data_IF_787175615658
#
_entry.id   IF_787175615658
#
_cell.length_a   1.000
_cell.length_b   1.000
_cell.length_c   1.000
_cell.angle_alpha   90.00
_cell.angle_beta   90.00
_cell.angle_gamma   90.00
#
_symmetry.space_group_name_H-M   'P 1'
#
loop_
_entity.id
_entity.type
_entity.pdbx_description
1 polymer ?
#
# COMPACT_ATOMS: atom_id res chain seq x y z
N UNK A 1 11.93 22.48 14.42
CA UNK A 1 10.85 21.71 15.05
C UNK A 1 11.04 20.23 15.06
N UNK A 2 10.34 19.82 16.26
CA UNK A 2 10.38 18.32 16.71
C UNK A 2 9.98 17.50 15.72
N UNK A 3 10.40 16.28 15.17
CA UNK A 3 9.48 15.40 14.29
C UNK A 3 7.96 14.49 15.19
N UNK A 4 6.86 14.90 14.57
CA UNK A 4 5.54 13.87 15.68
C UNK A 4 5.92 13.13 16.22
N UNK A 5 6.68 12.02 15.66
CA UNK A 5 6.94 10.58 16.50
C UNK A 5 8.25 10.55 17.30
N UNK A 6 8.55 11.91 17.67
CA UNK A 6 9.93 12.15 17.77
C UNK A 6 9.53 12.01 19.59
N UNK A 7 10.62 10.87 20.38
CA UNK A 7 10.94 10.01 22.00
C UNK A 7 9.66 8.92 21.49
N UNK A 8 9.34 8.64 20.79
CA UNK A 8 8.42 7.21 20.40
C UNK A 8 9.41 5.94 20.11
N UNK A 9 9.60 5.00 20.48
CA UNK A 9 10.62 4.12 20.40
C UNK A 9 9.21 3.26 20.41
N UNK A 10 9.89 2.20 18.98
CA UNK A 10 9.15 0.86 18.35
C UNK A 10 10.37 -0.05 18.39
N UNK A 11 10.18 -0.97 18.84
CA UNK A 11 10.75 -2.57 18.73
C UNK A 11 8.98 -3.30 17.46
N UNK A 12 10.28 -3.56 15.91
CA UNK A 12 9.88 -4.13 15.29
C UNK A 12 10.00 -5.67 14.90
N UNK A 13 9.22 -6.48 15.48
CA UNK A 13 9.91 -7.79 15.07
C UNK A 13 9.47 -8.34 13.39
N UNK A 14 9.00 -7.25 12.55
CA UNK A 14 8.32 -7.84 11.30
C UNK A 14 9.88 -8.66 10.44
N UNK A 15 8.76 -8.88 9.41
CA UNK A 15 9.51 -9.17 8.22
C UNK A 15 8.81 -9.32 6.86
N UNK A 16 9.95 -8.75 5.76
CA UNK A 16 8.99 -8.92 4.41
C UNK A 16 8.91 -7.33 4.13
N UNK A 17 7.10 -7.52 4.05
CA UNK A 17 6.96 -6.23 3.47
C UNK A 17 5.80 -5.42 4.56
N UNK A 18 4.88 -6.05 5.19
CA UNK A 18 3.59 -5.26 5.39
C UNK A 18 4.43 -4.49 6.77
N UNK A 19 4.83 -5.22 7.49
CA UNK A 19 5.39 -4.58 9.13
C UNK A 19 6.33 -3.67 8.98
N UNK A 20 7.21 -4.17 8.05
CA UNK A 20 8.74 -3.42 7.85
C UNK A 20 8.29 -2.25 7.08
N UNK A 21 7.40 -1.79 6.03
CA UNK A 21 6.44 -1.09 5.83
C UNK A 21 6.43 -0.17 6.33
N UNK A 22 5.20 -0.17 7.58
CA UNK A 22 4.61 0.27 8.65
C UNK A 22 5.59 1.02 9.35
N UNK A 23 6.32 0.10 10.39
CA UNK A 23 7.54 0.44 10.62
C UNK A 23 8.43 2.00 10.10
N UNK A 24 9.01 1.41 8.86
CA UNK A 24 9.81 2.62 7.99
C UNK A 24 8.64 3.93 8.18
N UNK A 25 6.86 3.92 7.73
CA UNK A 25 6.41 4.90 7.67
C UNK A 25 6.82 5.89 8.88
N UNK A 26 6.66 5.13 10.00
CA UNK A 26 6.78 5.91 11.85
C UNK A 26 7.98 6.33 11.85
N UNK A 27 9.12 5.58 11.18
CA UNK A 27 10.41 5.96 11.62
C UNK A 27 10.92 7.04 10.87
N UNK A 28 10.23 7.45 9.33
CA UNK A 28 10.33 8.62 8.81
C UNK A 28 9.29 10.13 9.38
N UNK A 29 8.72 9.91 10.27
CA UNK A 29 8.66 10.93 11.16
C UNK A 29 9.28 10.89 12.94
N UNK A 30 10.24 10.29 12.93
CA UNK A 30 10.98 10.15 13.67
C UNK A 30 10.82 9.70 15.28
N UNK A 31 9.65 8.24 15.05
CA UNK A 31 9.37 7.65 15.71
C UNK A 31 10.86 6.72 15.95
N UNK A 32 12.10 6.10 17.38
CA UNK A 32 13.35 5.31 17.22
C UNK A 32 12.54 3.68 17.22
N UNK A 33 12.97 3.21 15.64
CA UNK A 33 12.31 2.00 15.16
C UNK A 33 14.05 1.02 15.49
N UNK A 34 13.53 0.20 16.47
CA UNK A 34 14.14 -0.69 16.49
C UNK A 34 14.37 -2.28 15.99
N UNK A 35 14.71 -2.51 15.07
CA UNK A 35 14.25 -3.96 14.21
C UNK A 35 15.26 -5.17 14.76
N UNK A 36 14.31 -6.38 15.64
CA UNK A 36 14.75 -7.09 16.45
C UNK A 36 14.82 -8.36 15.50
N UNK A 37 15.95 -9.14 15.11
CA UNK A 37 16.33 -9.55 13.83
C UNK A 37 16.88 -10.98 14.62
N UNK A 38 16.08 -11.95 14.12
CA UNK A 38 17.16 -13.43 14.55
C UNK A 38 18.48 -13.67 13.86
N UNK A 39 19.37 -14.44 14.44
CA UNK A 39 20.27 -14.94 14.36
C UNK A 39 20.27 -15.16 12.71
N UNK A 40 21.75 -14.51 11.65
CA UNK A 40 21.35 -14.71 10.30
C UNK A 40 20.62 -13.27 9.75
N UNK A 41 20.40 -12.30 10.71
CA UNK A 41 19.26 -11.27 9.88
C UNK A 41 17.84 -11.91 9.86
N UNK A 42 17.19 -10.87 9.20
CA UNK A 42 15.22 -10.94 8.69
C UNK A 42 15.53 -11.29 7.21
N UNK A 43 14.68 -12.54 6.92
CA UNK A 43 14.69 -13.19 5.87
C UNK A 43 14.44 -12.41 4.49
N UNK A 44 14.07 -11.35 4.62
CA UNK A 44 13.96 -10.41 3.44
C UNK A 44 15.19 -9.57 3.04
N UNK A 45 16.14 -9.76 3.73
CA UNK A 45 17.78 -9.53 3.50
C UNK A 45 18.54 -10.43 2.49
N UNK A 46 18.14 -11.32 2.35
CA UNK A 46 18.57 -12.58 1.70
C UNK A 46 17.40 -12.71 0.14
N UNK A 47 16.60 -11.75 0.19
CA UNK A 47 15.98 -11.67 -1.18
C UNK A 47 16.60 -10.74 -2.09
N UNK A 48 16.69 -11.29 -3.58
CA UNK A 48 17.37 -10.57 -4.30
C UNK A 48 16.38 -9.54 -4.91
N UNK A 49 16.82 -8.81 -5.92
CA UNK A 49 18.30 -8.14 -6.56
C UNK A 49 19.50 -7.65 -5.41
N UNK A 50 20.35 -7.61 -5.86
CA UNK A 50 21.57 -7.48 -4.67
C UNK A 50 22.51 -5.72 -5.40
N UNK A 51 22.66 -5.23 -4.41
CA UNK A 51 23.61 -4.50 -4.77
C UNK A 51 24.82 -4.04 -3.57
N UNK A 52 25.66 -4.55 -3.89
CA UNK A 52 27.29 -4.41 -3.17
C UNK A 52 26.56 -5.72 -1.74
N UNK A 53 25.97 -6.99 -2.04
CA UNK A 53 25.71 -7.84 -1.32
C UNK A 53 24.50 -7.43 -0.53
N UNK A 54 23.80 -6.29 -0.55
CA UNK A 54 22.34 -5.84 -0.17
C UNK A 54 21.45 -6.03 -0.49
N UNK A 55 20.41 -6.42 -0.03
CA UNK A 55 19.10 -6.37 -0.50
C UNK A 55 18.49 -5.11 -0.75
N UNK A 56 17.79 -4.87 -2.09
CA UNK A 56 17.98 -3.89 -2.68
C UNK A 56 16.03 -3.82 -1.82
N UNK A 57 15.26 -4.79 -2.12
CA UNK A 57 13.55 -4.78 -1.52
C UNK A 57 13.40 -4.44 0.31
N UNK A 58 14.87 -5.70 0.92
CA UNK A 58 14.94 -4.84 1.97
C UNK A 58 15.47 -3.56 2.81
N UNK A 59 16.15 -2.73 1.73
CA UNK A 59 16.54 -1.28 1.94
C UNK A 59 15.37 -0.23 1.67
N UNK A 60 14.51 -0.86 0.59
CA UNK A 60 13.30 -0.08 0.19
C UNK A 60 12.39 0.05 1.31
N UNK A 61 11.99 -0.82 2.20
CA UNK A 61 11.15 -0.56 3.47
C UNK A 61 11.87 -0.52 4.78
N UNK A 62 12.93 -0.68 4.71
CA UNK A 62 13.72 -0.22 6.14
C UNK A 62 14.51 0.77 6.51
N UNK A 63 14.75 1.99 5.70
CA UNK A 63 15.40 2.91 6.10
C UNK A 63 15.02 3.37 6.95
N UNK A 64 16.01 4.33 7.87
CA UNK A 64 15.58 5.16 9.20
C UNK A 64 15.01 4.16 10.73
N UNK A 65 15.43 3.04 10.46
CA UNK A 65 16.12 1.61 11.53
C UNK A 65 17.33 1.51 11.95
N UNK A 66 17.53 1.31 13.25
CA UNK A 66 18.27 0.67 14.06
C UNK A 66 17.89 -1.08 14.02
N UNK A 67 19.15 -1.68 13.48
CA UNK A 67 19.14 -3.42 13.95
C UNK A 67 19.59 -3.90 15.42
N UNK A 68 19.51 -4.68 16.06
CA UNK A 68 20.22 -5.89 16.92
C UNK A 68 19.72 -7.11 16.51
N UNK A 69 20.48 -8.24 16.81
CA UNK A 69 19.78 -9.35 16.99
C UNK A 69 19.94 -9.94 18.50
N UNK A 70 19.11 -10.93 18.07
CA UNK A 70 18.26 -11.29 19.79
C UNK A 70 17.86 -12.83 18.97
N UNK A 71 18.31 -14.05 19.66
CA UNK A 71 17.62 -15.37 19.36
C UNK A 71 16.54 -15.39 20.65
N UNK A 72 15.09 -15.13 20.49
CA UNK A 72 14.21 -15.23 21.09
C UNK A 72 13.66 -16.30 21.83
N UNK A 73 14.84 -17.70 20.90
CA UNK A 73 14.57 -19.26 22.18
C UNK A 73 15.30 -19.05 23.04
N UNK A 74 16.20 -18.41 23.13
CA UNK A 74 17.34 -18.47 24.40
C UNK A 74 16.68 -17.19 25.40
N UNK A 75 16.22 -18.32 26.60
CA UNK A 75 16.07 -17.53 28.07
C UNK A 75 16.89 -15.77 28.05
N UNK A 76 18.51 -15.60 28.40
CA UNK A 76 18.78 -14.32 28.44
C UNK A 76 18.16 -13.49 27.05
N UNK A 77 18.00 -13.70 26.21
CA UNK A 77 17.47 -13.08 25.26
C UNK A 77 16.27 -12.29 25.42
N UNK A 78 15.74 -13.09 25.76
CA UNK A 78 13.97 -12.75 25.92
C UNK A 78 14.32 -12.01 27.56
N UNK A 79 15.13 -11.96 28.52
CA UNK A 79 15.19 -10.90 29.41
C UNK A 79 15.71 -9.70 28.74
N UNK A 80 16.78 -9.59 28.38
CA UNK A 80 16.96 -8.39 27.48
C UNK A 80 16.35 -7.92 26.45
N UNK A 81 15.56 -8.57 25.54
CA UNK A 81 13.72 -8.42 25.15
C UNK A 81 13.02 -7.29 26.44
N UNK A 82 12.99 -8.38 27.39
CA UNK A 82 11.63 -7.77 28.35
C UNK A 82 12.44 -6.39 28.83
N UNK A 83 13.70 -6.22 29.21
CA UNK A 83 14.34 -4.83 29.52
C UNK A 83 13.97 -3.52 27.63
N UNK A 84 13.75 -3.96 26.83
CA UNK A 84 13.59 -3.01 25.63
C UNK A 84 12.48 -2.85 25.90
N UNK A 85 11.61 -4.01 26.01
CA UNK A 85 10.06 -3.73 25.80
C UNK A 85 9.36 -2.27 27.58
N UNK A 86 10.33 -2.59 28.64
CA UNK A 86 9.62 -1.80 29.66
C UNK A 86 9.79 -0.17 28.96
N UNK A 87 11.26 0.03 28.31
CA UNK A 87 11.55 1.42 27.68
C UNK A 87 10.86 1.89 26.25
N UNK A 88 9.71 0.85 25.56
CA UNK A 88 9.47 1.19 24.98
C UNK A 88 7.95 1.07 24.58
N UNK A 89 7.51 2.04 23.43
CA UNK A 89 5.90 2.37 23.64
C UNK A 89 5.06 1.48 22.37
N UNK A 90 5.81 0.93 21.23
CA UNK A 90 4.90 0.08 20.93
C UNK A 90 6.13 -1.19 20.20
N UNK A 91 5.19 -2.17 19.99
CA UNK A 91 5.65 -3.44 19.55
C UNK A 91 4.96 -3.44 18.82
N UNK A 92 5.91 -4.27 17.14
CA UNK A 92 4.93 -4.44 16.01
C UNK A 92 5.51 -6.17 15.78
N UNK A 93 4.78 -6.70 15.82
CA UNK A 93 5.10 -8.16 15.58
C UNK A 93 3.72 -8.79 14.07
N UNK A 94 4.82 -10.02 13.78
CA UNK A 94 4.14 -10.33 12.12
C UNK A 94 4.41 -12.49 12.24
N UNK A 95 3.93 -12.46 13.43
CA UNK A 95 4.16 -14.05 13.66
C UNK A 95 2.56 -14.80 13.20
N UNK A 96 2.55 -15.63 13.20
CA UNK A 96 1.63 -16.90 13.55
C UNK A 96 0.86 -16.32 15.02
N UNK A 97 -0.82 -16.31 14.81
CA UNK A 97 -1.09 -16.10 16.70
C UNK A 97 -0.45 -17.20 17.54
N UNK A 98 -0.04 -17.33 18.82
CA UNK A 98 0.16 -17.55 19.55
C UNK A 98 1.70 -18.11 19.44
N UNK A 99 2.40 -17.45 18.62
CA UNK A 99 4.41 -18.14 18.51
C UNK A 99 4.61 -16.73 19.91
N UNK A 100 4.29 -15.72 19.80
CA UNK A 100 4.98 -14.80 20.89
C UNK A 100 4.45 -14.92 21.97
N UNK A 101 3.29 -15.68 22.36
CA UNK A 101 2.67 -16.04 23.93
C UNK A 101 3.62 -17.65 23.47
N UNK A 102 3.73 -18.61 23.04
CA UNK A 102 4.35 -19.43 23.05
C UNK A 102 6.26 -19.19 23.75
N UNK A 103 6.35 -18.13 23.56
CA UNK A 103 7.88 -17.65 24.05
C UNK A 103 7.77 -16.75 25.26
N UNK A 104 6.36 -16.63 25.90
CA UNK A 104 6.66 -16.39 26.98
C UNK A 104 6.08 -13.87 26.62
N UNK A 105 5.82 -13.82 25.37
CA UNK A 105 6.19 -12.22 25.16
C UNK A 105 4.55 -12.06 24.38
N UNK A 106 3.73 -12.86 24.50
CA UNK A 106 2.51 -12.54 24.49
C UNK A 106 1.91 -11.21 24.74
N UNK A 107 0.99 -10.32 24.45
CA UNK A 107 0.52 -8.84 24.83
C UNK A 107 0.23 -9.30 26.43
N UNK A 108 -0.28 -10.24 27.01
CA UNK A 108 -0.86 -10.49 28.20
C UNK A 108 0.74 -10.38 29.02
N UNK A 109 1.82 -11.00 28.86
CA UNK A 109 2.98 -11.15 29.12
C UNK A 109 3.63 -10.26 29.25
N UNK A 110 3.25 -9.00 28.06
CA UNK A 110 4.57 -7.92 28.17
C UNK A 110 3.38 -6.73 28.93
N UNK A 111 2.32 -6.91 29.03
CA UNK A 111 1.66 -5.44 29.45
C UNK A 111 1.58 -6.12 31.01
N UNK A 112 2.22 -6.87 31.33
CA UNK A 112 2.86 -6.95 33.06
C UNK A 112 4.09 -5.92 33.03
N UNK A 113 5.09 -6.38 32.19
CA UNK A 113 6.28 -5.26 32.04
C UNK A 113 6.16 -3.97 31.91
N UNK A 114 5.20 -3.82 30.74
CA UNK A 114 4.38 -2.23 30.51
C UNK A 114 3.34 -2.06 30.48
N UNK A 115 2.41 -1.72 31.36
CA UNK A 115 1.25 -1.31 31.01
C UNK A 115 0.91 -0.50 30.02
N UNK A 116 1.53 0.20 29.28
CA UNK A 116 1.76 1.61 28.07
C UNK A 116 1.65 0.83 27.17
N UNK A 117 2.29 -0.16 26.72
CA UNK A 117 2.54 -0.56 25.85
C UNK A 117 1.49 -0.68 24.61
N UNK A 118 1.43 -0.23 23.31
CA UNK A 118 0.92 -0.53 22.12
C UNK A 118 1.12 -1.59 21.61
N UNK A 119 0.64 -2.66 21.84
CA UNK A 119 1.55 -4.38 20.91
C UNK A 119 0.27 -4.03 19.57
N UNK A 120 1.39 -4.36 18.11
CA UNK A 120 0.39 -4.48 17.09
C UNK A 120 0.72 -5.44 16.70
N UNK A 121 -0.04 -6.50 16.36
CA UNK A 121 -0.07 -7.73 15.34
C UNK A 121 -0.75 -7.65 14.45
N UNK A 122 0.35 -7.96 13.21
CA UNK A 122 -0.53 -7.90 12.06
C UNK A 122 -0.53 -9.26 11.33
N UNK A 123 -1.24 -9.53 10.98
CA UNK A 123 -1.83 -11.09 10.48
C UNK A 123 -2.07 -11.26 9.47
N UNK A 124 -2.70 -12.74 8.80
CA UNK A 124 -3.04 -13.06 7.78
C UNK A 124 -4.70 -12.58 7.27
N UNK A 125 -5.63 -13.23 9.04
CA UNK A 125 -6.93 -13.66 8.96
C UNK A 125 -7.09 -12.92 10.07
N UNK A 126 -6.31 -12.19 11.25
CA UNK A 126 -6.82 -11.99 12.33
C UNK A 126 -6.27 -12.59 13.60
N UNK A 127 -6.10 -12.04 14.69
CA UNK A 127 -5.91 -13.18 15.77
C UNK A 127 -7.57 -13.91 16.32
N UNK A 128 -8.34 -13.95 15.92
CA UNK A 128 -9.59 -14.19 16.05
C UNK A 128 -10.20 -15.15 15.13
N UNK A 129 -11.16 -16.46 15.27
CA UNK A 129 -12.06 -16.58 14.09
C UNK A 129 -11.18 -18.05 13.38
N UNK A 130 -12.02 -18.84 12.69
CA UNK A 130 -11.66 -19.94 12.50
C UNK A 130 -10.47 -20.38 11.62
N UNK A 131 -9.94 -19.38 11.09
CA UNK A 131 -8.86 -19.36 9.73
C UNK A 131 -7.55 -18.28 10.63
N UNK A 132 -7.67 -18.24 11.93
CA UNK A 132 -6.41 -17.63 12.53
C UNK A 132 -5.49 -18.01 12.34
N UNK A 133 -5.03 -19.47 12.55
CA UNK A 133 -3.83 -20.15 12.23
C UNK A 133 -3.53 -20.91 10.39
N UNK A 134 -4.13 -20.37 10.04
CA UNK A 134 -4.05 -20.57 8.44
C UNK A 134 -3.17 -20.16 8.04
N UNK A 135 -2.34 -20.33 7.10
CA UNK A 135 -1.25 -19.65 6.33
C UNK A 135 -1.84 -19.35 5.00
N UNK A 136 -1.20 -17.83 4.70
CA UNK A 136 -1.24 -17.10 3.62
C UNK A 136 -0.23 -16.38 3.46
N UNK A 137 -0.54 -15.69 2.00
CA UNK A 137 0.47 -14.76 1.97
C UNK A 137 -1.09 -13.55 0.83
N UNK A 138 -0.19 -12.49 0.44
CA UNK A 138 -1.76 -11.28 -0.53
C UNK A 138 -2.42 -11.84 -1.08
N UNK A 139 -2.79 -12.68 -1.73
CA UNK A 139 -3.17 -13.33 -3.43
C UNK A 139 -4.22 -13.89 -2.55
N UNK A 140 -3.89 -14.71 -1.10
CA UNK A 140 -4.50 -15.28 -0.50
C UNK A 140 -5.47 -14.54 0.42
N UNK A 141 -5.41 -13.34 0.74
CA UNK A 141 -5.59 -12.49 1.64
C UNK A 141 -7.34 -11.86 0.76
N UNK A 142 -6.43 -11.67 -0.37
CA UNK A 142 -7.73 -10.61 -1.50
C UNK A 142 -8.16 -11.72 -1.94
N UNK A 143 -8.19 -13.29 -2.30
CA UNK A 143 -9.24 -13.96 -2.99
C UNK A 143 -9.97 -14.15 -2.46
N UNK A 144 -9.56 -14.19 -0.41
CA UNK A 144 -10.93 -14.41 0.49
C UNK A 144 -11.49 -12.85 0.55
N UNK A 145 -10.79 -11.85 0.67
CA UNK A 145 -12.01 -10.65 0.43
C UNK A 145 -12.68 -10.51 -0.80
N UNK A 146 -12.78 -10.99 -1.59
CA UNK A 146 -12.98 -11.05 -2.61
C UNK A 146 -12.59 -10.12 -3.95
N UNK A 147 -11.71 -9.07 -3.36
CA UNK A 147 -11.13 -8.41 -4.37
C UNK A 147 -10.44 -9.30 -5.97
N UNK A 148 -9.64 -10.27 -5.42
CA UNK A 148 -9.13 -10.88 -7.01
C UNK A 148 -10.48 -11.28 -7.72
N UNK A 149 -11.52 -11.44 -7.66
CA UNK A 149 -12.49 -11.70 -8.08
C UNK A 149 -13.12 -10.44 -9.16
N UNK A 150 -12.55 -9.30 -8.56
CA UNK A 150 -13.31 -8.19 -9.06
C UNK A 150 -12.02 -7.57 -9.70
N UNK A 151 -10.66 -7.97 -9.56
CA UNK A 151 -9.81 -7.66 -10.46
C UNK A 151 -9.61 -8.77 -11.30
N UNK A 152 -9.85 -8.42 -12.26
CA UNK A 152 -9.83 -9.73 -13.31
C UNK A 152 -10.40 -8.44 -15.10
N UNK A 153 -9.97 -9.42 -16.52
CA UNK A 153 -10.21 -9.21 -17.10
C UNK A 153 -11.93 -8.88 -17.37
N UNK A 154 -12.17 -8.14 -18.60
CA UNK A 154 -13.57 -8.13 -18.95
C UNK A 154 -14.04 -9.47 -19.32
N UNK A 155 -13.36 -10.68 -19.64
CA UNK A 155 -13.95 -11.97 -19.88
C UNK A 155 -14.16 -13.08 -18.41
N UNK A 156 -13.68 -12.13 -17.39
CA UNK A 156 -14.05 -12.59 -16.08
C UNK A 156 -12.59 -13.48 -15.57
N UNK A 157 -11.91 -13.58 -16.77
CA UNK A 157 -9.80 -14.12 -15.87
C UNK A 157 -9.64 -13.21 -14.73
N UNK A 158 -9.50 -13.78 -13.60
CA UNK A 158 -8.42 -12.88 -12.31
C UNK A 158 -7.13 -12.36 -13.02
N UNK A 159 -6.53 -11.39 -12.49
CA UNK A 159 -5.45 -11.10 -13.07
C UNK A 159 -4.47 -10.19 -11.78
N UNK A 160 -3.35 -10.96 -11.24
CA UNK A 160 -2.36 -10.28 -10.51
C UNK A 160 -2.09 -9.32 -10.32
N UNK A 161 -2.72 -8.36 -9.05
CA UNK A 161 -1.82 -7.16 -9.08
C UNK A 161 -0.57 -6.85 -8.95
N UNK A 162 0.06 -6.09 -9.16
CA UNK A 162 1.47 -5.72 -9.33
C UNK A 162 2.13 -4.88 -8.14
N UNK A 163 1.05 -4.74 -7.35
CA UNK A 163 0.90 -4.11 -5.61
C UNK A 163 0.34 -4.87 -4.75
N UNK A 164 1.15 -5.86 -3.80
CA UNK A 164 0.45 -6.11 -2.69
C UNK A 164 -0.31 -5.56 -1.85
N UNK A 165 -1.82 -5.55 -2.34
CA UNK A 165 -2.69 -4.93 -1.46
C UNK A 165 -3.23 -5.08 -0.14
N UNK A 166 -2.94 -6.22 0.30
CA UNK A 166 -3.83 -6.56 1.09
C UNK A 166 -2.24 -6.84 2.05
N UNK A 167 -1.46 -6.61 1.96
CA UNK A 167 -0.06 -6.56 2.81
C UNK A 167 -0.03 -5.33 2.60
N UNK A 168 -0.10 -4.25 2.05
CA UNK A 168 0.36 -2.36 2.22
C UNK A 168 -0.95 -1.73 2.95
N UNK A 169 -1.96 -1.91 2.01
CA UNK A 169 -3.15 -1.43 2.30
C UNK A 169 -3.87 -1.52 3.69
N UNK A 170 -4.17 -3.53 3.29
CA UNK A 170 -5.22 -3.97 4.14
C UNK A 170 -4.29 -4.29 5.50
N UNK A 171 -2.32 -4.17 5.72
CA UNK A 171 -1.67 -4.62 6.84
C UNK A 171 -1.15 -3.07 7.15
N UNK A 172 -0.26 -3.00 6.66
CA UNK A 172 0.72 -1.70 6.82
C UNK A 172 0.21 -0.41 7.06
N UNK A 173 -1.04 -0.14 6.29
CA UNK A 173 -1.33 1.62 6.73
C UNK A 173 -2.46 1.18 7.65
N UNK A 174 -3.45 0.12 8.11
CA UNK A 174 -3.92 0.07 9.25
C UNK A 174 -3.18 -0.43 10.31
N UNK A 175 -2.10 -0.80 10.41
CA UNK A 175 -0.89 -0.98 11.33
C UNK A 175 -0.64 0.61 11.94
N UNK A 176 -0.29 1.25 10.89
CA UNK A 176 0.08 2.66 11.42
C UNK A 176 -0.94 3.54 12.11
N UNK A 177 -2.22 3.30 11.66
CA UNK A 177 -3.38 3.87 11.55
C UNK A 177 -3.79 4.00 13.42
N UNK A 178 -3.64 2.05 13.29
CA UNK A 178 -4.23 1.25 15.10
C UNK A 178 -2.57 1.95 15.67
N UNK A 179 -1.99 2.19 15.39
CA UNK A 179 -0.76 2.15 16.34
C UNK A 179 -1.02 4.06 16.73
N UNK A 180 -0.98 4.94 16.19
CA UNK A 180 -1.34 6.11 16.14
C UNK A 180 -2.73 6.39 17.02
N UNK A 181 -3.75 5.58 16.73
CA UNK A 181 -5.45 6.02 17.34
C UNK A 181 -4.65 5.01 19.15
N UNK A 182 -4.17 3.86 19.02
CA UNK A 182 -4.03 3.69 20.84
C UNK A 182 -2.86 4.25 21.27
N UNK A 183 -1.60 5.27 20.46
CA UNK A 183 -0.90 6.16 21.17
C UNK A 183 -1.57 7.30 21.48
N UNK A 184 -2.48 7.68 20.75
CA UNK A 184 -3.48 9.34 21.05
C UNK A 184 -4.22 8.89 22.48
N UNK A 185 -5.22 7.32 22.05
CA UNK A 185 -5.91 7.00 23.34
C UNK A 185 -4.67 7.22 24.66
N UNK A 186 -3.76 6.42 24.60
CA UNK A 186 -3.04 6.32 25.78
C UNK A 186 -2.41 7.24 26.42
N UNK A 187 -2.38 8.77 25.62
CA UNK A 187 -2.08 9.98 26.58
C UNK A 187 -2.86 10.55 27.58
N UNK A 188 -4.95 10.10 26.92
CA UNK A 188 -5.42 10.37 27.94
C UNK A 188 -5.87 9.03 29.25
N UNK A 189 -5.82 7.84 29.02
CA UNK A 189 -5.61 6.69 29.44
C UNK A 189 -4.35 6.31 30.20
N UNK A 190 -3.28 6.87 29.94
CA UNK A 190 -1.75 6.51 30.60
C UNK A 190 -1.46 4.42 30.17
N UNK A 191 -2.70 4.31 29.45
CA UNK A 191 -2.52 2.60 29.11
C UNK A 191 -2.74 1.97 27.99
N UNK A 192 -1.74 1.52 27.46
CA UNK A 192 -1.49 0.58 25.76
C UNK A 192 -2.61 -0.22 25.79
N UNK A 193 -2.28 -0.97 24.66
CA UNK A 193 -3.77 -1.85 24.59
C UNK A 193 -3.25 -3.13 22.60
N UNK A 194 -3.77 -3.79 22.57
CA UNK A 194 -3.61 -5.14 21.38
C UNK A 194 -3.87 -4.15 20.50
N UNK A 195 -2.89 -3.93 19.20
CA UNK A 195 -3.79 -3.69 17.65
C UNK A 195 -4.00 -5.04 16.88
N UNK A 196 -5.25 -5.51 16.67
CA UNK A 196 -5.39 -7.16 15.99
C UNK A 196 -5.66 -6.57 14.21
N UNK A 197 -4.50 -6.87 13.65
CA UNK A 197 -4.42 -6.01 12.21
C UNK A 197 -4.59 -7.83 11.01
N UNK A 198 -5.57 -7.68 10.94
CA UNK A 198 -6.30 -8.58 9.73
C UNK A 198 -5.95 -8.12 8.52
N UNK A 199 -4.70 -8.18 7.44
CA UNK A 199 -4.30 -8.25 6.02
C UNK A 199 -5.89 -8.98 5.22
N UNK A 200 -6.30 -9.25 5.14
CA UNK A 200 -7.48 -9.89 4.88
C UNK A 200 -9.12 -8.96 5.07
N UNK A 201 -8.81 -8.66 6.32
CA UNK A 201 -10.46 -7.98 6.89
C UNK A 201 -10.02 -6.18 6.18
N UNK A 202 -8.52 -6.09 6.41
CA UNK A 202 -8.25 -4.38 5.71
C UNK A 202 -8.30 -4.76 4.24
N UNK A 203 -7.53 -5.93 3.58
CA UNK A 203 -8.49 -6.09 2.13
C UNK A 203 -9.89 -5.48 1.82
N UNK A 204 -10.61 -6.51 2.77
CA UNK A 204 -12.47 -6.88 2.41
C UNK A 204 -12.68 -5.36 2.93
N UNK A 205 -12.23 -4.36 3.72
CA UNK A 205 -12.81 -2.68 3.61
C UNK A 205 -12.60 -2.19 2.81
N UNK A 206 -11.86 -2.06 1.73
CA UNK A 206 -11.40 -1.36 0.49
C UNK A 206 -12.56 -1.85 -0.47
N UNK A 207 -13.28 -2.61 0.17
CA UNK A 207 -14.58 -3.51 -1.40
C UNK A 207 -16.04 -2.30 -0.29
N UNK A 208 -15.94 -1.37 0.57
CA UNK A 208 -17.17 -0.86 1.51
C UNK A 208 -17.85 0.15 -0.09
N UNK A 209 -17.51 0.90 -1.00
CA UNK A 209 -18.37 0.93 -2.19
C UNK A 209 -19.02 -0.12 -2.74
N UNK A 210 -18.15 -0.95 -2.93
CA UNK A 210 -19.23 -2.09 -3.99
C UNK A 210 -19.59 -3.03 -3.33
N UNK A 211 -19.58 -2.91 -1.99
CA UNK A 211 -20.68 -3.84 -0.91
C UNK A 211 -21.88 -2.74 -1.35
N UNK A 212 -21.69 -1.65 -0.76
CA UNK A 212 -22.83 -0.93 -0.79
C UNK A 212 -23.85 -1.00 -2.40
N UNK A 213 -23.40 -0.76 -3.46
CA UNK A 213 -23.85 -0.77 -4.15
C UNK A 213 -23.89 -2.30 -4.78
N UNK A 214 -24.16 -3.30 -4.34
CA UNK A 214 -24.43 -4.71 -4.52
C UNK A 214 -25.75 -4.83 -3.80
N UNK A 215 -25.66 -4.60 -2.31
CA UNK A 215 -26.63 -4.31 -1.07
C UNK A 215 -27.90 -3.88 -1.77
N UNK A 216 -27.70 -2.19 -2.50
CA UNK A 216 -28.77 -1.59 -3.03
C UNK A 216 -29.40 -2.16 -4.52
N UNK A 217 -28.71 -2.42 -5.26
CA UNK A 217 -29.19 -3.29 -6.02
C UNK A 217 -29.78 -4.50 -7.11
N UNK A 218 -28.79 -5.40 -5.88
CA UNK A 218 -28.77 -6.62 -5.77
C UNK A 218 -28.47 -7.64 -6.83
N UNK A 219 -27.29 -6.94 -7.93
CA UNK A 219 -26.61 -6.86 -8.82
C UNK A 219 -25.10 -7.68 -8.49
N UNK A 220 -24.33 -8.81 -8.75
CA UNK A 220 -23.18 -9.01 -8.46
C UNK A 220 -22.47 -8.16 -9.66
N UNK A 221 -21.29 -7.79 -9.37
CA UNK A 221 -20.58 -6.95 -9.78
C UNK A 221 -20.06 -7.72 -10.60
N UNK A 222 -19.46 -7.34 -12.22
CA UNK A 222 -18.98 -7.99 -13.19
C UNK A 222 -17.53 -7.25 -13.35
N UNK A 223 -16.53 -8.26 -13.35
CA UNK A 223 -15.09 -7.25 -13.20
C UNK A 223 -15.24 -7.08 -14.96
N UNK A 224 -14.26 -5.51 -14.55
CA UNK A 224 -14.40 -4.87 -16.11
C UNK A 224 -15.41 -3.95 -16.43
N UNK A 225 -16.52 -4.28 -15.79
CA UNK A 225 -17.72 -3.65 -16.31
C UNK A 225 -18.88 -3.08 -15.65
N UNK A 226 -18.52 -2.50 -14.34
CA UNK A 226 -18.85 -1.60 -13.49
C UNK A 226 -18.24 -0.12 -13.92
N UNK A 227 -19.28 0.59 -13.31
CA UNK A 227 -18.52 2.39 -13.34
C UNK A 227 -17.13 2.51 -13.29
N UNK A 228 -16.64 2.17 -12.34
CA UNK A 228 -15.06 2.76 -11.76
C UNK A 228 -14.52 1.77 -12.37
N UNK A 229 -14.85 0.47 -13.17
CA UNK A 229 -13.68 -0.64 -13.40
C UNK A 229 -13.67 -1.00 -15.05
N UNK A 230 -13.75 0.33 -16.26
CA UNK A 230 -13.55 -0.15 -17.58
C UNK A 230 -15.21 -0.29 -18.06
N UNK A 231 -16.47 -0.42 -17.46
CA UNK A 231 -17.79 -0.45 -17.67
C UNK A 231 -18.18 0.62 -18.52
N UNK A 232 -17.50 1.68 -18.19
CA UNK A 232 -18.02 3.13 -19.51
C UNK A 232 -17.05 3.66 -19.58
N UNK A 233 -17.05 4.27 -21.13
CA UNK A 233 -16.18 4.48 -21.89
C UNK A 233 -15.35 5.57 -20.99
N UNK A 234 -15.72 6.66 -20.53
CA UNK A 234 -15.32 7.73 -19.90
C UNK A 234 -14.52 7.60 -18.70
N UNK A 235 -14.38 6.25 -18.17
CA UNK A 235 -13.53 5.52 -17.29
C UNK A 235 -12.98 4.65 -17.76
N UNK A 236 -11.55 4.58 -18.25
CA UNK A 236 -11.23 3.12 -18.78
C UNK A 236 -9.62 3.64 -19.34
N UNK A 237 -9.57 2.67 -19.82
CA UNK A 237 -7.69 2.53 -20.24
C UNK A 237 -7.61 2.33 -21.70
N UNK A 238 -7.16 3.28 -22.41
CA UNK A 238 -7.29 3.10 -24.14
C UNK A 238 -5.67 2.91 -24.56
N UNK A 239 -5.55 1.87 -25.63
CA UNK A 239 -4.39 1.61 -26.16
C UNK A 239 -4.22 2.12 -27.47
N UNK A 240 -2.85 2.87 -27.36
CA UNK A 240 -2.74 3.89 -28.40
C UNK A 240 -1.78 3.18 -29.47
N UNK A 241 -1.72 3.84 -30.87
CA UNK A 241 -0.89 3.28 -31.78
C UNK A 241 0.41 2.75 -31.77
N UNK A 242 1.31 2.71 -30.96
CA UNK A 242 2.64 2.77 -30.41
C UNK A 242 2.48 1.39 -29.40
N UNK A 243 1.22 1.06 -29.03
CA UNK A 243 1.45 -0.02 -28.16
C UNK A 243 0.99 0.55 -26.66
N UNK A 244 1.18 1.74 -26.42
CA UNK A 244 1.37 2.38 -25.19
C UNK A 244 0.21 2.63 -24.47
N UNK A 245 -0.27 2.85 -23.56
CA UNK A 245 -1.55 3.40 -23.17
C UNK A 245 -2.13 4.77 -22.54
N UNK A 246 -3.21 5.33 -22.41
CA UNK A 246 -3.67 6.09 -21.81
C UNK A 246 -4.87 6.19 -21.13
N UNK A 247 -5.08 6.86 -20.08
CA UNK A 247 -6.33 6.74 -18.93
C UNK A 247 -7.36 7.82 -19.50
N UNK A 248 -8.48 7.67 -19.18
CA UNK A 248 -9.31 8.35 -19.34
C UNK A 248 -10.28 8.63 -18.46
N UNK A 249 -10.58 9.78 -17.08
CA UNK A 249 -11.14 9.39 -16.19
C UNK A 249 -12.33 10.72 -16.32
N UNK A 250 -13.03 11.35 -17.63
CA UNK A 250 -13.92 12.34 -17.58
C UNK A 250 -15.68 11.67 -17.16
N UNK A 251 -15.44 11.30 -15.57
CA UNK A 251 -16.98 11.49 -14.98
C UNK A 251 -17.70 12.47 -15.02
N UNK A 252 -17.38 13.39 -13.86
CA UNK A 252 -18.07 14.92 -14.94
C UNK A 252 -18.49 15.19 -16.04
N UNK A 253 -19.69 15.76 -16.29
CA UNK A 253 -19.96 16.04 -17.49
C UNK A 253 -19.49 17.09 -18.27
N UNK A 254 -18.69 18.23 -17.52
CA UNK A 254 -17.95 19.05 -18.08
C UNK A 254 -16.61 18.37 -18.39
N UNK A 255 -16.00 17.75 -17.85
CA UNK A 255 -15.03 16.69 -18.58
C UNK A 255 -15.26 15.90 -19.71
N UNK A 256 -16.17 15.25 -19.64
CA UNK A 256 -16.71 14.22 -21.19
C UNK A 256 -17.21 15.10 -22.10
N UNK A 257 -17.71 16.60 -21.72
CA UNK A 257 -17.83 17.21 -23.15
C UNK A 257 -16.85 17.85 -23.51
N UNK A 258 -16.06 18.58 -22.66
CA UNK A 258 -15.08 19.22 -22.94
C UNK A 258 -13.51 18.11 -24.27
N UNK A 259 -14.16 16.76 -23.56
CA UNK A 259 -13.22 15.66 -24.19
C UNK A 259 -13.94 15.51 -25.68
N UNK A 260 -14.80 15.05 -25.69
CA UNK A 260 -15.86 15.00 -27.12
C UNK A 260 -15.46 16.16 -28.00
N UNK A 261 -16.15 17.56 -27.52
CA UNK A 261 -16.27 18.55 -28.34
C UNK A 261 -14.36 18.99 -29.02
N UNK A 262 -13.30 18.59 -27.84
CA UNK A 262 -11.81 18.26 -28.31
C UNK A 262 -11.95 17.70 -29.42
N UNK A 263 -12.25 16.33 -29.46
CA UNK A 263 -12.02 15.10 -30.61
C UNK A 263 -12.88 15.50 -31.93
N UNK A 264 -13.86 16.24 -31.87
CA UNK A 264 -15.27 16.80 -33.10
C UNK A 264 -15.79 15.60 -32.97
N UNK A 265 -16.34 15.01 -31.63
CA UNK A 265 -17.21 13.54 -31.35
C UNK A 265 -18.55 14.05 -30.58
N UNK A 266 -19.34 15.25 -31.03
CA UNK A 266 -20.46 15.63 -30.32
C UNK A 266 -21.70 14.67 -29.95
N UNK A 267 -21.45 13.58 -31.04
CA UNK A 267 -22.61 13.21 -30.77
C UNK A 267 -22.59 12.07 -29.77
N UNK A 268 -21.33 11.77 -28.74
CA UNK A 268 -21.34 10.81 -27.89
C UNK A 268 -21.53 11.68 -26.86
N UNK A 269 -21.62 13.10 -26.57
CA UNK A 269 -21.90 13.23 -25.58
C UNK A 269 -23.34 12.80 -24.78
N UNK A 270 -24.22 12.40 -25.37
CA UNK A 270 -25.54 12.31 -24.93
C UNK A 270 -25.44 10.20 -24.36
N UNK A 271 -23.98 10.30 -25.09
CA UNK A 271 -24.14 8.58 -24.22
C UNK A 271 -23.66 8.19 -23.17
N UNK A 272 -23.16 9.50 -22.21
CA UNK A 272 -21.95 9.20 -21.57
C UNK A 272 -22.50 7.78 -20.28
N UNK A 273 -23.61 8.12 -19.96
CA UNK A 273 -24.57 7.32 -19.05
C UNK A 273 -25.24 6.36 -19.41
N UNK A 274 -25.26 6.17 -20.62
CA UNK A 274 -25.92 5.19 -20.82
C UNK A 274 -25.28 3.69 -21.06
N UNK A 275 -26.15 2.94 -20.08
CA UNK A 275 -25.33 1.36 -20.16
C UNK A 275 -25.06 0.52 -21.13
N UNK A 276 -26.25 0.51 -22.17
CA UNK A 276 -26.78 0.32 -23.56
C UNK A 276 -25.86 0.54 -24.62
N UNK A 277 -25.30 1.90 -25.03
CA UNK A 277 -24.30 2.28 -25.45
C UNK A 277 -22.90 2.31 -25.01
N UNK A 278 -22.68 1.47 -23.50
CA UNK A 278 -21.09 1.87 -23.57
C UNK A 278 -19.86 1.05 -24.27
N UNK A 279 -20.53 -0.47 -24.70
CA UNK A 279 -19.84 -1.18 -25.53
C UNK A 279 -19.25 -0.18 -27.00
N UNK A 280 -20.29 0.15 -27.28
CA UNK A 280 -20.12 0.87 -28.80
C UNK A 280 -19.52 2.26 -28.83
N UNK A 281 -19.75 2.90 -27.87
CA UNK A 281 -18.51 4.23 -27.36
C UNK A 281 -17.53 3.81 -26.94
N UNK A 282 -16.73 2.59 -26.42
CA UNK A 282 -15.65 2.00 -25.96
C UNK A 282 -15.17 1.63 -27.44
N UNK A 283 -15.50 1.13 -28.34
CA UNK A 283 -15.00 0.66 -29.26
C UNK A 283 -14.48 1.84 -30.26
N UNK A 284 -15.91 2.91 -30.47
CA UNK A 284 -15.13 3.86 -31.00
C UNK A 284 -14.15 4.99 -30.83
N UNK A 285 -13.84 4.64 -29.06
CA UNK A 285 -12.68 5.48 -28.58
C UNK A 285 -11.61 4.58 -28.71
N UNK A 286 -11.80 2.99 -28.85
CA UNK A 286 -10.35 2.59 -29.12
C UNK A 286 -9.94 2.67 -30.03
N UNK A 287 -10.81 3.12 -31.27
CA UNK A 287 -10.91 3.25 -32.92
C UNK A 287 -9.75 4.59 -32.91
N UNK A 288 -10.18 5.81 -32.21
CA UNK A 288 -9.86 6.61 -31.87
C UNK A 288 -8.36 6.88 -31.81
N UNK A 289 -7.81 5.97 -30.39
CA UNK A 289 -6.84 6.41 -29.85
C UNK A 289 -5.87 5.66 -30.32
N UNK A 290 -6.18 4.69 -31.33
CA UNK A 290 -5.03 4.19 -32.12
C UNK A 290 -4.66 4.74 -33.35
N UNK A 291 -5.40 5.90 -33.39
CA UNK A 291 -4.28 6.80 -34.68
C UNK A 291 -3.10 7.66 -34.03
N UNK A 292 -3.30 7.74 -32.91
CA UNK A 292 -1.77 8.12 -32.47
C UNK A 292 -0.88 7.58 -31.80
N UNK A 293 0.23 7.98 -31.55
CA UNK A 293 1.08 7.62 -30.40
C UNK A 293 0.57 8.08 -28.75
N UNK A 294 0.99 7.65 -27.68
CA UNK A 294 0.96 7.82 -26.31
C UNK A 294 1.07 9.47 -26.49
N UNK A 295 2.32 9.90 -26.55
CA UNK A 295 2.70 10.88 -26.48
C UNK A 295 2.25 12.26 -27.67
N UNK A 296 1.66 11.97 -28.80
CA UNK A 296 0.98 12.65 -29.53
C UNK A 296 -0.32 12.93 -28.81
N UNK A 297 -0.89 12.08 -28.18
CA UNK A 297 -1.93 12.22 -27.36
C UNK A 297 -2.07 13.15 -26.09
N UNK A 298 -0.45 12.75 -25.26
CA UNK A 298 -0.69 13.73 -24.32
C UNK A 298 -0.43 14.98 -24.55
N UNK A 299 0.27 15.55 -25.79
CA UNK A 299 0.11 16.35 -26.43
C UNK A 299 -1.09 17.51 -26.90
N UNK A 300 -1.56 16.67 -27.31
CA UNK A 300 -3.42 16.90 -27.99
C UNK A 300 -4.31 17.77 -26.85
N UNK A 301 -3.67 16.63 -25.78
CA UNK A 301 -5.03 17.01 -24.80
C UNK A 301 -4.46 18.32 -23.90
N UNK A 302 -2.72 18.43 -23.72
CA UNK A 302 -1.92 19.35 -22.80
C UNK A 302 -2.56 20.70 -21.77
N UNK A 303 -3.36 21.05 -22.69
CA UNK A 303 -4.23 22.83 -22.49
C UNK A 303 -5.73 22.49 -21.85
N UNK A 304 -6.25 21.16 -21.92
CA UNK A 304 -7.64 20.98 -21.88
C UNK A 304 -7.91 20.54 -20.55
N UNK A 305 -8.31 20.86 -19.34
CA UNK A 305 -8.62 21.03 -18.31
C UNK A 305 -9.81 19.37 -18.51
N UNK A 306 -9.39 18.14 -18.79
CA UNK A 306 -9.69 16.82 -18.75
C UNK A 306 -8.85 15.83 -18.38
N UNK A 307 -9.79 14.93 -17.60
CA UNK A 307 -9.25 13.87 -16.53
C UNK A 307 -8.61 12.47 -17.66
N UNK A 308 -7.17 13.12 -18.21
CA UNK A 308 -6.72 12.25 -19.32
C UNK A 308 -4.87 12.17 -18.66
N UNK A 309 -4.49 10.87 -18.70
CA UNK A 309 -3.47 10.84 -18.54
C UNK A 309 -2.82 10.12 -19.22
N UNK A 310 -0.76 9.86 -19.32
CA UNK A 310 -0.18 8.59 -20.28
C UNK A 310 -0.68 7.53 -19.07
N UNK A 311 -0.42 6.39 -19.42
CA UNK A 311 -0.19 5.33 -18.68
C UNK A 311 1.46 4.80 -18.39
N UNK A 312 2.15 5.40 -17.36
CA UNK A 312 3.91 5.58 -17.15
C UNK A 312 4.34 4.43 -17.20
N UNK A 313 5.28 3.76 -17.65
CA UNK A 313 6.38 2.68 -17.27
C UNK A 313 7.03 2.73 -16.22
N UNK A 314 7.20 1.84 -15.56
CA UNK A 314 8.00 2.05 -13.98
C UNK A 314 9.31 3.27 -14.22
N UNK A 315 10.14 2.89 -15.31
CA UNK A 315 11.24 3.76 -15.68
C UNK A 315 11.16 5.10 -16.11
N UNK A 316 9.50 5.20 -16.37
CA UNK A 316 9.28 6.80 -16.88
C UNK A 316 8.84 7.71 -15.53
N UNK A 317 8.39 6.85 -14.23
CA UNK A 317 8.03 7.51 -13.18
C UNK A 317 8.71 8.24 -12.39
N UNK A 318 10.32 8.41 -12.54
CA UNK A 318 10.75 9.20 -12.11
C UNK A 318 11.31 10.59 -12.91
N UNK A 319 10.83 10.62 -13.82
CA UNK A 319 10.78 11.56 -14.70
C UNK A 319 9.91 12.52 -15.05
N UNK A 320 8.70 11.69 -14.56
CA UNK A 320 7.52 12.67 -14.21
C UNK A 320 7.35 13.65 -13.13
N UNK A 321 7.45 15.01 -13.62
CA UNK A 321 7.60 16.78 -13.30
C UNK A 321 6.51 16.58 -11.78
N UNK A 322 5.69 16.00 -11.88
CA UNK A 322 4.49 15.98 -10.71
C UNK A 322 5.41 15.09 -9.54
N UNK A 323 5.83 14.00 -10.28
CA UNK A 323 6.34 13.08 -9.23
C UNK A 323 7.51 13.97 -8.15
N UNK A 324 8.34 14.59 -9.33
CA UNK A 324 9.94 14.62 -9.01
C UNK A 324 9.68 16.04 -8.06
N UNK A 325 8.83 16.94 -8.56
CA UNK A 325 8.20 18.11 -7.47
C UNK A 325 7.80 17.52 -6.02
N UNK A 326 6.92 16.63 -6.27
CA UNK A 326 6.63 15.85 -4.76
C UNK A 326 7.58 15.08 -4.14
N UNK A 327 8.66 14.62 -4.45
CA UNK A 327 10.21 14.19 -4.38
C UNK A 327 9.47 12.85 -3.85
N UNK A 328 8.49 11.95 -4.63
CA UNK A 328 8.07 10.70 -4.77
C UNK A 328 8.85 9.76 -4.82
N UNK A 329 10.04 9.80 -5.64
CA UNK A 329 11.19 8.95 -5.75
C UNK A 329 12.35 9.79 -5.24
N UNK A 330 12.87 8.72 -4.44
CA UNK A 330 14.42 9.19 -4.04
C UNK A 330 15.46 8.70 -4.84
N UNK A 331 16.27 9.05 -5.41
CA UNK A 331 17.50 8.31 -6.02
C UNK A 331 18.69 8.52 -4.31
N UNK A 332 19.31 7.37 -3.91
CA UNK A 332 19.72 6.82 -3.50
C UNK A 332 21.05 6.95 -3.91
N UNK A 333 22.13 7.96 -3.67
CA UNK A 333 23.57 7.90 -4.80
C UNK A 333 24.27 6.80 -4.41
N UNK A 334 25.20 5.69 -4.68
CA UNK A 334 26.18 5.33 -4.84
C UNK A 334 26.31 4.40 -3.56
N UNK A 335 24.62 3.17 -3.29
CA UNK A 335 24.35 2.39 -2.36
C UNK A 335 25.50 1.68 -1.61
N UNK A 336 25.42 1.85 -0.55
CA UNK A 336 26.37 0.99 0.05
C UNK A 336 27.94 1.47 -0.62
N UNK A 337 28.42 2.41 -1.03
CA UNK A 337 29.72 2.18 -1.77
C UNK A 337 29.70 1.44 -3.39
N UNK A 338 28.51 1.26 -3.65
CA UNK A 338 28.21 0.08 -4.96
C UNK A 338 29.08 1.07 -6.50
N UNK A 339 29.09 2.41 -6.06
CA UNK A 339 28.74 3.14 -7.78
C UNK A 339 28.14 3.09 -8.13
N UNK A 340 26.70 2.20 -7.59
CA UNK A 340 25.28 1.92 -8.27
C UNK A 340 24.30 2.95 -7.50
N UNK A 341 24.00 3.43 -7.83
CA UNK A 341 22.19 4.37 -7.64
C UNK A 341 21.24 3.34 -7.62
N UNK A 342 20.42 3.57 -6.40
CA UNK A 342 19.14 2.75 -6.44
C UNK A 342 17.69 3.73 -6.61
N UNK A 343 16.94 3.62 -6.60
CA UNK A 343 15.45 4.23 -6.51
C UNK A 343 14.68 3.96 -5.16
N UNK A 344 14.11 4.53 -4.40
CA UNK A 344 13.66 4.26 -2.94
C UNK A 344 11.90 5.30 -3.24
N UNK A 345 10.88 4.80 -2.87
CA UNK A 345 9.72 5.86 -3.12
C UNK A 345 10.10 6.55 -1.42
N UNK A 346 9.59 8.08 -1.55
CA UNK A 346 9.30 9.03 -0.74
C UNK A 346 7.74 8.59 0.06
N UNK A 347 8.18 9.62 0.69
CA UNK A 347 6.94 9.35 2.21
C UNK A 347 5.49 10.41 1.55
N UNK A 348 4.45 9.36 1.32
CA UNK A 348 3.32 10.32 0.71
C UNK A 348 2.94 11.67 1.79
N UNK A 349 2.87 11.36 2.91
CA UNK A 349 2.07 12.01 3.82
C UNK A 349 3.08 13.09 4.09
N UNK A 350 2.64 14.62 3.60
CA UNK A 350 3.08 16.15 3.50
C UNK A 350 2.50 16.94 4.90
N UNK A 351 3.40 17.22 5.89
CA UNK A 351 2.82 17.89 7.36
C UNK A 351 3.66 19.08 6.75
N UNK A 352 3.07 20.38 6.89
CA UNK A 352 3.31 21.38 6.84
C UNK A 352 4.29 22.30 7.71
N UNK A 353 4.74 22.14 9.41
CA UNK A 353 5.21 22.12 10.04
C UNK A 353 6.06 21.13 10.84
N UNK A 354 6.04 19.83 10.39
CA UNK A 354 6.76 18.53 10.43
C UNK A 354 6.94 17.59 9.50
N UNK A 355 7.92 18.15 8.69
CA UNK A 355 7.89 17.25 7.40
C UNK A 355 8.41 16.17 7.27
N UNK A 356 8.71 14.64 7.18
CA UNK A 356 9.24 13.63 7.15
C UNK A 356 10.56 13.35 7.35
N UNK A 357 11.59 12.87 7.89
CA UNK A 357 12.73 12.84 7.19
C UNK A 357 13.14 11.56 6.77
N UNK A 358 13.32 11.73 5.35
CA UNK A 358 14.31 10.75 4.23
C UNK A 358 15.53 10.90 4.56
#
# INVERSE_FOLDING_TARGET
>A
MSAPLEGIKILDLTRYLPGPFATQLLADFGATVIKVEEPGGELGRALPPFVSGYGTRFASVNRNKKSITLNLKNEKAREIFSKLVSESDVLVEQFRPGVMDKLGLGYEDLKKINAGIVYCAITGYGLTGPWREKAGHDVNYLSIAGVSSLTATREGQPVMSSVQIADVAGGSLYAVIAILLALFNRTRTGKGQLCDISMMDGALSLLAYTFGEWSGNDKLPLPGKEFLTGGFAMYNIYKCKDGSYVSLGAIEQKFWHGFCSKLKREELIPLQYIPEKQDYVIEELSSIFLEKTRDEWVAFFERDDICFTPVLRLDEVPLQEQVAAREMIIKSLNFMGSGKDIFITGNPIKLSDSPCNI
#
